data_IF_920191154087
#
_entry.id   IF_920191154087
#
_cell.length_a   1.000
_cell.length_b   1.000
_cell.length_c   1.000
_cell.angle_alpha   90.00
_cell.angle_beta   90.00
_cell.angle_gamma   90.00
#
_symmetry.space_group_name_H-M   'P 1'
#
loop_
_entity.id
_entity.type
_entity.pdbx_description
1 polymer ?
#
# COMPACT_ATOMS: atom_id res chain seq x y z
N UNK A 1 28.13 -11.60 5.92
CA UNK A 1 28.38 -10.69 6.92
C UNK A 1 26.43 -10.12 7.47
N UNK A 2 26.60 -10.49 8.50
CA UNK A 2 25.48 -10.82 9.23
C UNK A 2 24.37 -9.25 9.07
N UNK A 3 23.46 -9.80 8.51
CA UNK A 3 22.34 -8.41 8.62
C UNK A 3 22.09 -7.99 10.16
N UNK A 4 22.80 -6.62 9.86
CA UNK A 4 22.18 -5.88 11.37
C UNK A 4 20.58 -6.01 11.77
N UNK A 5 19.87 -6.19 12.87
CA UNK A 5 18.91 -5.93 13.17
C UNK A 5 18.10 -4.94 13.01
N UNK A 6 17.07 -4.21 12.38
CA UNK A 6 16.19 -3.30 12.10
C UNK A 6 15.43 -3.40 13.47
N UNK A 7 16.18 -2.37 14.95
CA UNK A 7 15.38 -1.52 15.43
C UNK A 7 14.08 -0.90 15.36
N UNK A 8 12.81 -1.15 15.57
CA UNK A 8 11.76 -0.35 15.38
C UNK A 8 11.81 0.00 16.66
N UNK A 9 12.18 1.42 17.04
CA UNK A 9 12.11 1.98 18.26
C UNK A 9 10.97 2.47 18.35
N UNK A 10 10.07 1.89 19.56
CA UNK A 10 8.88 2.66 19.65
C UNK A 10 9.31 4.18 20.19
N UNK A 11 8.84 5.10 20.34
CA UNK A 11 8.72 6.86 19.86
C UNK A 11 8.83 6.91 21.90
N UNK A 12 10.03 7.27 22.79
CA UNK A 12 9.89 7.60 24.16
C UNK A 12 8.64 8.13 24.44
N UNK A 13 7.20 7.98 25.48
CA UNK A 13 6.57 8.93 25.99
C UNK A 13 5.12 8.19 25.96
N UNK A 14 4.91 6.75 24.92
CA UNK A 14 3.53 6.44 24.66
C UNK A 14 3.47 5.07 25.99
N UNK A 15 2.65 5.84 27.10
CA UNK A 15 2.15 4.63 28.27
C UNK A 15 1.67 3.35 27.44
N UNK A 16 1.75 2.35 27.98
CA UNK A 16 1.00 1.27 27.75
C UNK A 16 -0.64 1.50 28.31
N UNK A 17 -1.51 1.84 27.72
CA UNK A 17 -2.46 1.68 27.88
C UNK A 17 -3.09 0.34 28.01
N UNK A 18 -3.16 -0.44 29.27
CA UNK A 18 -3.54 -1.29 29.86
C UNK A 18 -4.82 -1.66 29.70
N UNK A 19 -5.70 -2.41 28.12
CA UNK A 19 -6.81 -2.47 28.22
C UNK A 19 -7.35 -3.63 29.71
N UNK A 20 -8.01 -3.19 30.53
CA UNK A 20 -8.57 -4.74 31.32
C UNK A 20 -9.38 -5.07 30.57
N UNK A 21 -9.49 -6.14 29.93
CA UNK A 21 -10.10 -7.36 29.50
C UNK A 21 -11.00 -7.63 30.91
N UNK A 22 -12.64 -7.27 30.77
CA UNK A 22 -13.34 -8.00 31.95
C UNK A 22 -13.62 -9.27 31.43
N UNK A 23 -13.58 -10.49 31.33
CA UNK A 23 -14.30 -11.67 30.99
C UNK A 23 -16.00 -11.83 31.36
N UNK A 24 -16.52 -11.90 30.12
CA UNK A 24 -17.72 -12.01 30.07
C UNK A 24 -17.86 -13.10 30.59
N UNK A 25 -18.71 -13.69 31.30
CA UNK A 25 -19.15 -15.17 31.88
C UNK A 25 -19.93 -15.86 30.98
N UNK A 26 -19.10 -17.20 31.01
CA UNK A 26 -19.46 -18.14 29.94
C UNK A 26 -21.12 -18.97 30.75
N UNK A 27 -22.28 -18.42 29.92
CA UNK A 27 -23.40 -19.31 30.23
C UNK A 27 -23.45 -20.60 29.11
N UNK A 28 -23.15 -21.78 29.73
CA UNK A 28 -23.41 -22.94 29.06
C UNK A 28 -24.93 -23.50 29.11
N UNK A 29 -25.44 -23.18 27.73
CA UNK A 29 -26.84 -24.28 27.80
C UNK A 29 -26.40 -25.32 26.71
N UNK A 30 -27.27 -26.53 27.45
CA UNK A 30 -26.91 -28.03 26.66
C UNK A 30 -28.11 -27.83 25.20
N UNK A 31 -27.53 -28.23 24.49
CA UNK A 31 -28.29 -28.18 22.91
C UNK A 31 -28.23 -29.66 22.39
N UNK A 32 -29.33 -30.31 22.11
CA UNK A 32 -29.22 -31.66 21.83
C UNK A 32 -28.45 -32.00 20.10
N UNK A 33 -28.22 -33.33 20.39
CA UNK A 33 -27.54 -34.30 19.02
C UNK A 33 -27.94 -33.46 17.99
N UNK A 34 -27.30 -32.71 17.11
CA UNK A 34 -27.92 -32.79 15.87
C UNK A 34 -27.03 -33.75 14.37
N UNK A 35 -28.38 -34.53 14.07
CA UNK A 35 -27.85 -35.32 13.19
C UNK A 35 -26.66 -34.92 11.95
N UNK A 36 -25.84 -36.05 12.07
CA UNK A 36 -24.52 -35.74 11.19
C UNK A 36 -25.44 -35.80 9.38
N UNK A 37 -26.09 -34.59 9.04
CA UNK A 37 -26.33 -34.11 7.74
C UNK A 37 -25.19 -34.65 6.92
N UNK A 38 -24.30 -35.39 6.53
CA UNK A 38 -23.82 -35.51 5.24
C UNK A 38 -23.96 -34.30 4.23
N UNK A 39 -23.02 -33.83 4.44
CA UNK A 39 -22.88 -32.37 3.82
C UNK A 39 -22.22 -32.92 2.26
N UNK A 40 -22.77 -32.01 1.28
CA UNK A 40 -22.16 -32.50 -0.18
C UNK A 40 -20.91 -31.93 0.23
N UNK A 41 -19.97 -32.50 -0.05
CA UNK A 41 -18.21 -32.21 -0.93
C UNK A 41 -18.36 -30.96 -1.95
N UNK A 42 -18.25 -29.85 -1.79
CA UNK A 42 -18.47 -28.77 -2.73
C UNK A 42 -17.14 -29.39 -3.93
N UNK A 43 -17.98 -29.29 -5.55
CA UNK A 43 -17.20 -29.94 -6.53
C UNK A 43 -15.91 -28.80 -6.80
N UNK A 44 -14.68 -29.39 -7.52
CA UNK A 44 -13.48 -28.46 -7.65
C UNK A 44 -13.95 -27.91 -8.68
N UNK A 45 -15.13 -26.72 -8.71
CA UNK A 45 -15.19 -25.98 -9.87
C UNK A 45 -14.97 -24.47 -9.69
N UNK A 46 -14.48 -23.89 -8.24
CA UNK A 46 -14.68 -22.32 -8.07
C UNK A 46 -13.08 -22.07 -6.84
N UNK A 47 -11.83 -22.53 -8.22
CA UNK A 47 -10.95 -22.00 -7.43
C UNK A 47 -10.24 -20.84 -8.30
N UNK A 48 -11.31 -20.14 -8.54
CA UNK A 48 -10.91 -19.01 -9.88
C UNK A 48 -11.06 -17.87 -8.92
N UNK A 49 -11.67 -17.66 -8.34
CA UNK A 49 -12.36 -16.18 -7.46
C UNK A 49 -11.43 -15.76 -6.00
N UNK A 50 -10.44 -16.70 -5.89
CA UNK A 50 -9.40 -15.75 -5.55
C UNK A 50 -8.54 -14.78 -6.25
N UNK A 51 -9.11 -13.95 -6.51
CA UNK A 51 -8.73 -12.90 -7.30
C UNK A 51 -9.03 -11.34 -6.41
N UNK A 52 -7.80 -11.75 -5.29
CA UNK A 52 -8.10 -10.36 -4.13
C UNK A 52 -8.37 -9.16 -4.58
N UNK A 53 -9.15 -8.56 -3.98
CA UNK A 53 -9.27 -7.17 -4.32
C UNK A 53 -7.72 -6.35 -3.81
N UNK A 54 -6.73 -6.48 -4.60
CA UNK A 54 -5.65 -6.08 -4.55
C UNK A 54 -6.49 -5.20 -5.37
N UNK A 55 -6.50 -3.55 -5.51
CA UNK A 55 -5.76 -2.49 -6.31
C UNK A 55 -5.07 -2.79 -7.43
N UNK A 56 -5.40 -2.69 -8.28
CA UNK A 56 -4.26 -3.34 -9.39
C UNK A 56 -2.80 -2.60 -9.69
N UNK A 57 -1.84 -2.91 -9.37
CA UNK A 57 -0.89 -2.73 -9.25
C UNK A 57 -0.60 -1.85 -10.67
N UNK A 58 -0.21 -2.79 -11.43
CA UNK A 58 -0.61 -1.98 -13.11
C UNK A 58 -1.64 -1.98 -13.73
N UNK A 59 -1.81 -1.04 -15.05
CA UNK A 59 -2.82 -1.39 -15.87
C UNK A 59 -3.70 -2.24 -16.54
N UNK A 60 -4.27 -1.75 -17.02
CA UNK A 60 -5.05 -2.90 -17.96
C UNK A 60 -4.45 -3.31 -18.91
N UNK A 61 -4.41 -2.10 -19.88
CA UNK A 61 -3.31 -1.68 -21.02
C UNK A 61 -2.16 -3.15 -20.89
N UNK A 62 -1.33 -3.43 -19.54
CA UNK A 62 -0.48 -4.15 -19.37
C UNK A 62 -1.26 -5.42 -19.35
N UNK A 63 -2.24 -5.64 -18.78
CA UNK A 63 -2.71 -6.83 -18.52
C UNK A 63 -3.19 -7.73 -20.42
N UNK A 64 -4.16 -6.83 -21.17
CA UNK A 64 -4.21 -7.08 -22.85
C UNK A 64 -2.63 -7.20 -23.51
N UNK A 65 -1.66 -6.17 -22.80
CA UNK A 65 -0.39 -6.47 -23.52
C UNK A 65 0.38 -8.10 -23.04
N UNK A 66 0.31 -8.57 -21.79
CA UNK A 66 0.46 -9.79 -21.63
C UNK A 66 -0.60 -10.87 -22.16
N UNK A 67 -1.59 -10.82 -22.59
CA UNK A 67 -2.37 -11.99 -23.28
C UNK A 67 -2.39 -12.22 -24.63
N UNK A 68 -1.87 -11.11 -25.12
CA UNK A 68 -1.37 -10.94 -26.62
C UNK A 68 0.24 -11.18 -26.94
N UNK A 69 0.84 -11.42 -25.77
CA UNK A 69 2.37 -11.92 -25.95
C UNK A 69 2.25 -13.48 -26.28
N UNK A 70 1.84 -14.02 -25.87
CA UNK A 70 1.50 -15.88 -26.16
C UNK A 70 2.42 -16.68 -25.49
N UNK A 71 2.82 -16.08 -24.37
CA UNK A 71 3.80 -16.77 -23.49
C UNK A 71 5.50 -16.27 -24.17
N UNK A 72 5.68 -15.66 -25.34
CA UNK A 72 6.93 -15.21 -26.00
C UNK A 72 7.74 -14.33 -24.89
N UNK A 73 8.56 -14.68 -24.28
CA UNK A 73 9.37 -14.19 -23.36
C UNK A 73 10.18 -12.81 -24.04
N UNK A 74 10.07 -12.36 -24.78
CA UNK A 74 10.69 -10.98 -25.73
C UNK A 74 9.55 -9.91 -25.82
N UNK A 75 8.33 -10.12 -26.23
CA UNK A 75 6.84 -10.02 -26.31
C UNK A 75 6.52 -9.25 -24.31
N UNK A 76 6.64 -10.53 -23.20
CA UNK A 76 6.22 -10.14 -22.23
C UNK A 76 7.65 -9.08 -21.73
N UNK A 77 8.88 -9.09 -22.13
CA UNK A 77 9.52 -7.71 -21.93
C UNK A 77 9.08 -6.84 -22.30
N UNK A 78 8.58 -6.93 -23.53
CA UNK A 78 8.10 -5.12 -24.23
C UNK A 78 6.93 -4.93 -23.81
N UNK A 79 6.02 -6.00 -23.04
CA UNK A 79 5.06 -5.45 -21.95
C UNK A 79 5.59 -4.95 -20.26
N UNK A 80 6.80 -5.35 -20.02
CA UNK A 80 6.79 -4.90 -18.91
C UNK A 80 7.48 -3.50 -18.90
N UNK A 81 8.30 -3.51 -20.13
CA UNK A 81 8.88 -2.24 -20.53
C UNK A 81 8.08 -1.06 -20.61
N UNK A 82 7.01 -1.36 -21.45
CA UNK A 82 5.75 -0.12 -21.41
C UNK A 82 5.49 0.54 -20.32
N UNK A 83 4.91 -0.97 -19.44
CA UNK A 83 4.19 -0.89 -18.08
C UNK A 83 4.91 0.20 -17.21
N UNK A 84 6.45 -0.06 -17.13
CA UNK A 84 7.11 0.46 -16.31
C UNK A 84 7.41 1.60 -16.61
N UNK A 85 7.26 2.13 -17.79
CA UNK A 85 7.47 3.81 -18.22
C UNK A 85 6.25 4.46 -17.76
N UNK A 86 5.11 3.49 -17.56
CA UNK A 86 3.78 4.27 -16.74
C UNK A 86 3.91 4.04 -15.02
N UNK A 87 4.56 3.33 -14.54
CA UNK A 87 4.52 3.27 -13.09
C UNK A 87 5.91 4.06 -13.05
N UNK A 88 6.50 4.54 -13.69
CA UNK A 88 7.66 5.29 -13.19
C UNK A 88 7.11 7.21 -13.47
N UNK A 89 6.53 7.53 -14.52
CA UNK A 89 5.78 8.22 -14.62
C UNK A 89 4.84 8.47 -13.36
N UNK A 90 3.91 7.50 -12.58
CA UNK A 90 3.32 7.37 -11.61
C UNK A 90 4.10 8.26 -10.42
N UNK A 91 5.29 7.41 -10.40
CA UNK A 91 5.93 7.46 -9.15
C UNK A 91 6.25 8.64 -8.88
N UNK A 92 7.21 9.63 -10.42
CA UNK A 92 7.43 11.09 -10.34
C UNK A 92 6.63 12.20 -10.06
N UNK A 93 5.12 11.46 -10.67
CA UNK A 93 4.32 12.38 -10.09
C UNK A 93 3.92 12.38 -8.83
N UNK A 94 3.63 11.20 -7.60
CA UNK A 94 3.08 11.32 -6.78
C UNK A 94 4.41 11.65 -5.43
N UNK A 95 6.07 11.65 -6.36
CA UNK A 95 7.12 12.35 -5.36
C UNK A 95 7.37 13.40 -5.88
N UNK A 96 6.46 14.06 -6.78
CA UNK A 96 6.86 15.80 -6.55
C UNK A 96 5.39 16.18 -5.81
N UNK A 97 4.20 15.84 -5.81
CA UNK A 97 2.89 15.71 -4.79
C UNK A 97 3.53 15.68 -3.48
N UNK A 98 3.93 14.64 -2.93
CA UNK A 98 4.41 14.80 -1.62
C UNK A 98 5.79 15.92 -1.34
N UNK A 99 6.19 15.96 -1.90
CA UNK A 99 8.02 16.88 -1.91
C UNK A 99 6.76 18.07 -1.44
N UNK A 100 6.06 18.72 -2.27
CA UNK A 100 5.30 19.81 -2.22
C UNK A 100 4.73 20.19 -0.92
N UNK A 101 4.11 19.05 -0.11
CA UNK A 101 3.27 19.19 1.15
C UNK A 101 4.56 19.00 2.09
N UNK A 102 5.85 18.86 2.11
CA UNK A 102 7.33 18.95 2.79
C UNK A 102 8.07 20.30 3.14
N UNK A 103 7.95 20.27 4.37
CA UNK A 103 9.59 21.37 4.98
C UNK A 103 10.86 21.31 4.13
N UNK A 104 11.84 22.20 4.04
CA UNK A 104 12.36 22.16 3.28
C UNK A 104 13.65 20.97 3.84
N UNK A 105 13.91 20.41 5.40
CA UNK A 105 14.52 19.52 5.71
C UNK A 105 14.01 18.08 5.76
N UNK A 106 12.34 18.05 5.25
CA UNK A 106 11.88 16.65 4.76
C UNK A 106 11.90 16.50 3.27
N UNK A 107 12.10 17.30 2.61
CA UNK A 107 12.07 17.04 0.90
C UNK A 107 13.85 16.55 1.02
N UNK A 108 14.82 17.00 1.66
CA UNK A 108 15.94 16.18 1.59
C UNK A 108 16.09 15.15 1.83
N UNK A 109 15.73 14.84 3.38
CA UNK A 109 14.89 13.56 3.80
C UNK A 109 14.47 12.36 2.58
N UNK A 110 13.27 12.77 2.34
CA UNK A 110 12.59 12.36 0.91
C UNK A 110 13.89 11.73 -0.46
N UNK A 111 14.28 12.87 -0.89
CA UNK A 111 15.67 12.39 -1.76
C UNK A 111 16.47 11.74 -1.60
N UNK A 112 16.85 12.00 -0.03
CA UNK A 112 17.98 10.90 0.36
C UNK A 112 17.32 9.29 0.03
N UNK A 113 16.37 9.29 0.77
CA UNK A 113 15.48 7.91 0.84
C UNK A 113 14.99 7.30 -0.70
N UNK A 114 14.90 8.25 -1.70
CA UNK A 114 14.42 7.94 -2.78
C UNK A 114 15.48 7.25 -3.62
N UNK A 115 17.19 7.80 -3.18
CA UNK A 115 17.82 7.77 -4.25
C UNK A 115 18.60 6.13 -3.35
N UNK A 116 18.72 6.51 -2.40
CA UNK A 116 18.61 4.98 -1.89
C UNK A 116 17.99 3.71 -2.59
N UNK A 117 16.52 3.81 -2.49
CA UNK A 117 15.99 3.12 -3.14
C UNK A 117 16.22 2.68 -4.50
N UNK A 118 16.51 3.46 -5.45
CA UNK A 118 17.01 3.46 -6.95
C UNK A 118 18.07 2.46 -6.32
N UNK A 119 19.44 2.63 -5.60
CA UNK A 119 20.34 1.11 -5.46
C UNK A 119 20.21 -0.02 -4.90
N UNK A 120 19.17 0.20 -3.83
CA UNK A 120 18.05 -0.81 -3.74
C UNK A 120 17.52 -1.45 -4.50
N UNK A 121 16.88 -1.02 -5.24
CA UNK A 121 15.87 -1.49 -6.66
C UNK A 121 17.13 -2.18 -7.65
N UNK A 122 17.84 -1.23 -8.16
CA UNK A 122 18.62 -1.79 -9.08
C UNK A 122 20.01 -3.23 -8.61
N UNK A 123 20.13 -2.82 -7.55
CA UNK A 123 20.92 -4.09 -6.52
C UNK A 123 20.34 -5.42 -6.84
N UNK A 124 18.93 -5.27 -6.06
CA UNK A 124 18.00 -6.06 -5.83
C UNK A 124 17.95 -7.00 -7.24
N UNK A 125 17.13 -6.35 -8.44
CA UNK A 125 17.08 -6.68 -10.03
C UNK A 125 18.01 -7.05 -10.89
N UNK A 126 19.38 -6.57 -10.04
CA UNK A 126 20.73 -7.39 -11.07
C UNK A 126 20.87 -8.57 -10.87
N UNK A 127 21.28 -8.74 -8.97
CA UNK A 127 21.15 -9.45 -8.42
C UNK A 127 20.53 -11.14 -8.80
N UNK A 128 19.15 -11.14 -9.50
CA UNK A 128 18.60 -12.13 -9.93
C UNK A 128 18.86 -12.15 -11.85
N UNK A 129 18.97 -11.23 -12.45
CA UNK A 129 19.86 -11.62 -13.42
C UNK A 129 21.15 -12.78 -13.73
N UNK A 130 20.79 -13.93 -13.40
CA UNK A 130 22.05 -14.64 -13.23
C UNK A 130 22.57 -15.11 -14.58
N UNK A 131 23.59 -14.48 -15.02
CA UNK A 131 24.42 -15.20 -16.53
C UNK A 131 24.10 -16.30 -16.44
N UNK A 132 24.05 -17.41 -15.93
CA UNK A 132 24.03 -18.83 -15.74
C UNK A 132 23.27 -19.72 -16.31
N UNK A 133 22.14 -18.35 -15.76
CA UNK A 133 20.60 -18.79 -15.44
C UNK A 133 19.16 -19.00 -16.86
N UNK A 134 20.19 -19.01 -18.13
CA UNK A 134 19.52 -18.72 -19.60
C UNK A 134 18.28 -17.40 -19.51
N UNK A 135 17.61 -17.67 -20.24
CA UNK A 135 16.63 -16.48 -21.07
C UNK A 135 15.50 -15.93 -19.55
N UNK A 136 15.02 -17.13 -18.70
CA UNK A 136 14.47 -16.20 -17.67
C UNK A 136 14.65 -15.47 -16.99
N UNK A 137 15.47 -15.33 -16.49
CA UNK A 137 16.46 -14.85 -15.79
C UNK A 137 16.55 -13.20 -16.23
N UNK A 138 16.70 -12.94 -17.19
CA UNK A 138 16.11 -11.79 -17.68
C UNK A 138 14.46 -11.13 -17.77
N UNK A 139 13.86 -12.08 -17.76
CA UNK A 139 12.56 -11.94 -17.39
C UNK A 139 12.33 -11.79 -15.77
N UNK A 140 12.42 -12.28 -15.22
CA UNK A 140 12.77 -12.42 -13.54
C UNK A 140 13.43 -10.74 -12.81
N UNK A 141 14.63 -10.15 -14.06
CA UNK A 141 15.18 -9.18 -13.22
C UNK A 141 14.52 -7.83 -14.12
N UNK A 142 13.87 -7.97 -15.00
CA UNK A 142 12.66 -7.07 -15.61
C UNK A 142 11.28 -7.26 -14.89
N UNK A 143 10.68 -7.97 -14.52
CA UNK A 143 9.71 -8.20 -13.02
C UNK A 143 10.08 -7.11 -12.10
N UNK A 144 10.85 -7.94 -11.27
CA UNK A 144 11.34 -7.02 -10.45
C UNK A 144 11.82 -5.25 -10.59
N UNK A 145 12.05 -5.34 -11.44
CA UNK A 145 11.97 -3.47 -11.80
C UNK A 145 10.88 -2.91 -12.18
N UNK A 146 9.73 -3.40 -12.68
CA UNK A 146 8.43 -3.17 -12.76
C UNK A 146 7.98 -3.26 -11.42
N UNK A 147 8.15 -3.90 -10.64
CA UNK A 147 7.25 -4.67 -9.46
C UNK A 147 7.57 -3.44 -8.38
N UNK A 148 9.07 -3.39 -8.56
CA UNK A 148 9.78 -2.62 -7.24
C UNK A 148 9.30 -1.14 -7.07
N UNK A 149 9.40 -0.68 -8.64
CA UNK A 149 8.89 0.93 -9.31
C UNK A 149 7.50 0.55 -8.82
N UNK A 150 6.60 -0.07 -9.36
CA UNK A 150 5.25 0.36 -9.12
C UNK A 150 4.33 0.33 -7.68
N UNK A 151 5.36 -0.55 -6.36
CA UNK A 151 5.22 -0.33 -5.19
C UNK A 151 5.83 0.47 -4.43
N UNK A 152 6.62 1.43 -5.09
CA UNK A 152 7.12 2.49 -4.75
C UNK A 152 6.12 3.60 -4.87
N UNK A 153 5.52 3.43 -6.49
CA UNK A 153 4.62 4.94 -6.98
C UNK A 153 3.20 4.87 -6.05
N UNK A 154 2.90 3.67 -5.71
CA UNK A 154 1.81 3.16 -4.68
C UNK A 154 1.97 4.12 -3.20
N UNK A 155 3.48 3.68 -3.13
CA UNK A 155 3.97 4.06 -1.40
C UNK A 155 3.71 5.21 -1.58
N UNK A 156 4.65 6.52 -2.45
CA UNK A 156 4.31 7.58 -2.53
C UNK A 156 2.82 8.86 -2.92
N UNK A 157 2.25 7.54 -3.13
CA UNK A 157 0.83 8.05 -3.56
C UNK A 157 -0.16 7.90 -2.31
N UNK A 158 0.10 7.13 -1.44
CA UNK A 158 -0.33 6.30 -0.02
C UNK A 158 -0.14 7.80 1.13
N UNK A 159 1.46 8.09 0.87
CA UNK A 159 2.31 9.29 1.37
C UNK A 159 1.72 11.09 1.40
N UNK A 160 1.30 11.04 0.06
CA UNK A 160 0.87 12.14 -0.53
C UNK A 160 -0.81 12.51 -0.03
N UNK A 161 -1.38 11.62 -0.49
CA UNK A 161 -2.87 11.85 -0.18
C UNK A 161 -3.44 11.76 1.24
N UNK A 162 -2.49 11.01 1.85
CA UNK A 162 -2.84 11.15 3.68
C UNK A 162 -2.23 12.43 4.63
N UNK A 163 -1.70 13.06 3.49
CA UNK A 163 -1.39 14.15 4.16
C UNK A 163 -0.93 14.36 5.78
N UNK A 164 -0.04 13.10 5.84
CA UNK A 164 0.51 12.86 7.14
C UNK A 164 1.64 13.76 7.44
N UNK A 165 2.75 13.90 6.55
CA UNK A 165 3.55 15.36 6.71
C UNK A 165 3.14 16.55 6.40
N UNK A 166 2.13 17.06 6.38
CA UNK A 166 1.48 18.32 6.08
C UNK A 166 2.42 19.13 7.53
N UNK A 167 3.29 20.36 7.21
CA UNK A 167 3.54 20.80 8.09
C UNK A 167 2.48 22.00 9.13
N UNK A 168 2.16 21.56 9.96
CA UNK A 168 0.64 22.36 10.00
C UNK A 168 1.34 23.90 10.98
N UNK A 169 2.68 24.28 10.79
CA UNK A 169 3.23 25.55 10.86
C UNK A 169 3.68 26.24 10.00
N UNK A 170 3.53 25.95 8.21
CA UNK A 170 4.27 26.67 7.27
C UNK A 170 2.68 27.39 6.44
N UNK A 171 2.98 28.36 6.46
CA UNK A 171 2.03 29.52 5.83
C UNK A 171 1.30 28.70 4.76
N UNK A 172 -0.02 28.49 4.39
CA UNK A 172 -0.34 28.14 2.95
C UNK A 172 0.30 29.24 2.36
N UNK A 173 0.39 28.15 1.34
CA UNK A 173 0.54 28.34 -0.45
C UNK A 173 -0.43 29.57 -1.00
N UNK A 174 -0.13 30.91 -0.65
CA UNK A 174 -1.08 31.41 -1.20
C UNK A 174 -2.20 30.92 -2.68
N UNK A 175 -3.39 30.34 -2.12
CA UNK A 175 -4.32 30.10 -3.29
C UNK A 175 -4.69 30.69 -3.76
N UNK A 176 -4.48 31.75 -4.86
CA UNK A 176 -5.08 32.77 -5.84
C UNK A 176 -6.96 32.39 -5.69
N UNK A 177 -7.49 33.01 -5.00
CA UNK A 177 -9.05 32.45 -5.02
C UNK A 177 -9.61 33.58 -5.58
N UNK A 178 -10.58 33.00 -6.69
CA UNK A 178 -11.48 34.22 -6.33
C UNK A 178 -13.09 32.89 -6.22
N UNK A 179 -14.02 33.28 -5.54
CA UNK A 179 -15.36 33.45 -5.64
C UNK A 179 -15.95 31.89 -4.50
N UNK A 180 -16.70 32.26 -3.26
CA UNK A 180 -17.36 31.81 -2.88
C UNK A 180 -18.68 31.40 -3.19
N UNK A 181 -19.42 30.06 -2.70
CA UNK A 181 -20.71 29.67 -2.54
C UNK A 181 -20.33 28.39 -1.65
N UNK A 182 -21.27 28.84 -0.50
CA UNK A 182 -21.40 27.89 0.56
C UNK A 182 -22.41 27.15 0.30
N UNK A 183 -22.22 25.42 1.05
CA UNK A 183 -23.40 25.17 1.41
C UNK A 183 -23.58 24.01 2.13
N UNK A 184 -23.89 23.92 3.92
CA UNK A 184 -23.83 23.58 4.40
C UNK A 184 -24.56 21.92 3.90
N UNK A 185 -24.12 20.38 3.90
CA UNK A 185 -24.48 19.66 3.52
C UNK A 185 -24.28 18.54 5.35
N UNK A 186 -25.50 18.60 5.39
CA UNK A 186 -25.45 17.56 7.37
C UNK A 186 -25.01 16.25 7.61
N UNK A 187 -24.23 15.41 8.32
CA UNK A 187 -24.05 14.64 9.27
C UNK A 187 -25.01 13.43 8.56
N UNK A 188 -24.44 12.60 7.99
CA UNK A 188 -24.95 11.13 8.10
C UNK A 188 -23.75 10.27 8.12
N UNK A 189 -23.54 9.33 9.40
CA UNK A 189 -22.55 8.42 10.20
C UNK A 189 -23.19 7.22 8.83
N UNK A 190 -22.24 7.36 7.80
CA UNK A 190 -21.73 5.73 7.82
C UNK A 190 -20.64 4.90 8.94
N UNK A 191 -20.94 4.15 9.21
CA UNK A 191 -20.19 2.89 10.10
C UNK A 191 -19.19 2.21 8.82
N UNK A 192 -18.61 2.52 8.21
CA UNK A 192 -17.60 2.09 7.63
C UNK A 192 -16.98 0.58 8.49
N UNK A 193 -17.57 -0.36 7.96
CA UNK A 193 -16.73 -1.52 8.77
C UNK A 193 -15.24 -1.91 8.13
N UNK A 194 -14.36 -1.17 8.96
CA UNK A 194 -13.02 -1.52 8.59
C UNK A 194 -12.33 -2.72 9.00
N UNK A 195 -12.51 -2.98 7.14
CA UNK A 195 -11.42 -4.46 7.06
C UNK A 195 -9.97 -4.59 7.86
N UNK A 196 -10.00 -5.52 8.89
CA UNK A 196 -8.74 -5.91 9.67
C UNK A 196 -7.15 -5.88 8.77
N UNK A 197 -6.80 -5.15 9.88
CA UNK A 197 -5.18 -4.41 8.97
C UNK A 197 -4.15 -5.47 8.16
N UNK A 198 -4.63 -6.99 8.59
CA UNK A 198 -3.58 -7.87 7.79
C UNK A 198 -3.76 -7.90 6.57
N UNK A 199 -5.06 -7.47 6.17
CA UNK A 199 -5.54 -7.44 4.38
C UNK A 199 -5.36 -6.57 3.74
N UNK A 200 -4.92 -4.89 4.12
CA UNK A 200 -5.18 -3.91 3.54
C UNK A 200 -3.71 -3.39 3.34
N UNK A 201 -3.44 -3.33 1.73
CA UNK A 201 -2.14 -2.76 1.31
C UNK A 201 -1.76 -1.20 1.98
N UNK A 202 -0.57 -1.14 1.79
CA UNK A 202 0.00 -0.06 2.63
C UNK A 202 -0.76 1.34 2.28
N UNK A 203 -1.37 1.70 1.24
CA UNK A 203 -2.25 2.88 1.48
C UNK A 203 -3.53 2.97 2.63
N UNK A 204 -4.23 2.05 2.50
CA UNK A 204 -5.57 1.65 3.31
C UNK A 204 -4.95 1.91 5.11
N UNK A 205 -3.59 0.51 4.98
CA UNK A 205 -3.13 1.66 6.83
C UNK A 205 -1.82 2.88 7.03
N UNK A 206 -2.10 3.36 6.00
CA UNK A 206 -1.80 4.67 6.02
C UNK A 206 -2.99 5.84 6.33
N UNK A 207 -4.16 5.41 5.57
CA UNK A 207 -5.13 5.87 6.12
C UNK A 207 -5.69 5.77 7.45
N UNK A 208 -5.98 4.43 8.13
CA UNK A 208 -6.05 3.70 9.24
C UNK A 208 -5.50 5.16 9.81
N UNK A 209 -4.32 4.86 10.33
CA UNK A 209 -3.41 5.61 10.88
C UNK A 209 -3.28 7.18 11.07
N UNK A 210 -3.81 7.90 10.28
CA UNK A 210 -4.57 9.09 10.07
C UNK A 210 -5.57 9.44 10.95
N UNK A 211 -6.50 8.15 10.34
CA UNK A 211 -7.65 8.21 11.65
C UNK A 211 -7.65 8.57 13.04
N UNK A 212 -6.67 7.37 13.17
CA UNK A 212 -6.43 6.94 14.56
C UNK A 212 -5.39 8.13 15.33
N UNK A 213 -4.65 8.91 14.19
CA UNK A 213 -4.07 10.14 14.59
C UNK A 213 -5.42 11.26 15.52
N UNK A 214 -6.52 11.35 14.30
CA UNK A 214 -7.19 12.40 14.35
C UNK A 214 -8.11 12.13 15.36
N UNK A 215 -8.78 10.72 16.20
CA UNK A 215 -9.33 10.90 16.94
C UNK A 215 -8.68 10.83 18.33
N UNK A 216 -7.45 10.55 18.27
CA UNK A 216 -6.80 10.78 19.64
C UNK A 216 -6.73 12.17 19.94
N UNK A 217 -6.16 13.26 18.69
CA UNK A 217 -6.18 14.83 19.06
C UNK A 217 -7.75 14.89 19.60
N UNK A 218 -8.79 14.43 19.45
CA UNK A 218 -10.25 14.71 19.16
C UNK A 218 -10.78 14.66 21.07
N UNK A 219 -10.04 13.16 21.51
CA UNK A 219 -10.43 12.97 22.64
C UNK A 219 -9.49 13.59 24.02
N UNK A 220 -8.35 14.20 23.34
CA UNK A 220 -7.61 14.75 24.71
C UNK A 220 -7.82 16.76 24.61
N UNK A 221 -8.80 17.06 24.24
CA UNK A 221 -8.89 18.15 24.66
C UNK A 221 -10.84 18.10 25.16
#
# INVERSE_FOLDING_TARGET
>A
MPMKPLNCQRPKGLAPQARRWRPAVLALLAGPLLTLAQQPEPEPQQAQDAQEVQLPLYTEDYGRCLERADAVNAEIIDCMAKELAVQDGRLNTHYQALRAQLSAPRKEQLKHAQRLWLQYRDAHCEFLLDPNGGTITRLLANDCTLRETALRAQELQGLADTGLFEDVNSPPAQEAQPGASTSAASTAGATQETAPPKEAGWPALLQQLRQRAQAQSAAGR
#
